data_IF_338543919791
#
_entry.id   IF_338543919791
#
_cell.length_a   1.000
_cell.length_b   1.000
_cell.length_c   1.000
_cell.angle_alpha   90.00
_cell.angle_beta   90.00
_cell.angle_gamma   90.00
#
_symmetry.space_group_name_H-M   'P 1'
#
loop_
_entity.id
_entity.type
_entity.pdbx_description
1 polymer ?
#
# COMPACT_ATOMS: atom_id res chain seq x y z
N UNK A 1 -4.77 0.83 -6.59
CA UNK A 1 -3.91 1.84 -5.69
C UNK A 1 -4.77 3.21 -5.13
N UNK A 2 -4.83 3.17 -4.11
CA UNK A 2 -5.34 4.79 -3.37
C UNK A 2 -4.66 5.56 -2.94
N UNK A 3 -4.59 6.61 -3.16
CA UNK A 3 -3.59 7.86 -2.91
C UNK A 3 -4.31 8.93 -1.88
N UNK A 4 -4.49 9.04 -0.69
CA UNK A 4 -4.43 10.19 0.03
C UNK A 4 -3.72 11.23 0.39
N UNK A 5 -4.13 12.13 0.37
CA UNK A 5 -2.98 13.60 1.33
C UNK A 5 -3.18 13.52 2.48
N UNK A 6 -1.93 13.55 2.67
CA UNK A 6 -1.75 13.99 4.29
C UNK A 6 -1.50 15.33 4.22
N UNK A 7 -1.81 16.10 5.52
CA UNK A 7 -1.69 17.81 5.25
C UNK A 7 -1.11 17.97 7.00
N UNK A 8 -0.27 18.80 6.99
CA UNK A 8 0.51 18.97 8.48
C UNK A 8 -0.61 19.40 9.16
N UNK A 9 -2.09 19.90 9.00
CA UNK A 9 -3.14 19.98 10.02
C UNK A 9 -4.13 18.55 10.49
N UNK A 10 -3.26 17.55 10.20
CA UNK A 10 -3.97 16.18 9.95
C UNK A 10 -5.08 16.18 9.64
N UNK A 11 -5.53 16.74 8.04
CA UNK A 11 -6.43 16.45 7.71
C UNK A 11 -5.87 15.33 6.33
N UNK A 12 -6.86 14.39 6.27
CA UNK A 12 -6.81 13.46 4.89
C UNK A 12 -7.41 13.39 3.80
N UNK A 13 -6.98 13.77 2.99
CA UNK A 13 -8.17 13.77 1.78
C UNK A 13 -7.65 13.11 0.77
N UNK A 14 -9.25 12.65 0.34
CA UNK A 14 -8.66 11.49 -0.93
C UNK A 14 -8.39 12.05 -2.24
N UNK A 15 -7.90 12.05 -2.56
CA UNK A 15 -7.10 12.34 -4.25
C UNK A 15 -7.74 11.80 -5.28
N UNK A 16 -7.84 9.69 -5.46
CA UNK A 16 -7.86 9.88 -6.17
C UNK A 16 -7.85 7.93 -5.95
N UNK A 17 -8.17 7.36 -6.65
CA UNK A 17 -8.19 5.62 -6.91
C UNK A 17 -7.54 5.31 -8.26
N UNK A 18 -6.92 4.63 -8.56
CA UNK A 18 -6.54 3.92 -9.50
C UNK A 18 -6.50 2.43 -9.60
N UNK A 19 -7.48 1.76 -11.03
CA UNK A 19 -7.71 0.67 -10.69
C UNK A 19 -6.13 -0.29 -11.49
N UNK A 20 -5.38 -0.89 -11.32
CA UNK A 20 -4.37 -2.00 -11.77
C UNK A 20 -4.82 -2.89 -12.37
N UNK A 21 -5.84 -3.02 -12.25
CA UNK A 21 -6.48 -4.93 -13.06
C UNK A 21 -5.95 -4.82 -14.29
N UNK A 22 -4.96 -6.44 -14.29
CA UNK A 22 -4.42 -5.97 -16.05
C UNK A 22 -2.66 -5.51 -15.89
N UNK A 23 -2.43 -4.79 -15.21
CA UNK A 23 -1.42 -3.86 -15.32
C UNK A 23 -0.12 -4.36 -14.53
N UNK A 24 0.84 -4.61 -14.85
CA UNK A 24 2.05 -4.98 -14.05
C UNK A 24 2.70 -3.62 -12.73
N UNK A 25 2.39 -4.08 -11.59
CA UNK A 25 2.90 -3.13 -10.63
C UNK A 25 4.39 -2.87 -10.42
N UNK A 26 5.10 -2.22 -12.03
CA UNK A 26 6.21 -1.77 -12.37
C UNK A 26 6.42 -0.58 -10.97
N UNK A 27 8.23 -0.48 -10.46
CA UNK A 27 8.52 0.88 -10.09
C UNK A 27 8.35 1.85 -11.13
N UNK A 28 8.64 1.79 -12.25
CA UNK A 28 7.89 3.09 -13.33
C UNK A 28 6.37 3.21 -13.26
N UNK A 29 5.56 2.34 -13.35
CA UNK A 29 4.52 2.23 -13.69
C UNK A 29 3.67 3.38 -12.17
N UNK A 30 4.26 2.73 -10.90
CA UNK A 30 3.71 3.34 -9.81
C UNK A 30 4.37 4.80 -10.03
N UNK A 31 6.01 5.20 -10.36
CA UNK A 31 6.58 6.63 -10.37
C UNK A 31 5.49 7.44 -11.20
N UNK A 32 5.28 7.00 -12.01
CA UNK A 32 4.01 7.93 -13.31
C UNK A 32 2.71 8.19 -11.96
N UNK A 33 2.20 7.13 -11.45
CA UNK A 33 1.03 7.46 -11.24
C UNK A 33 1.15 8.06 -9.31
N UNK A 34 2.08 8.41 -8.82
CA UNK A 34 3.04 9.34 -7.70
C UNK A 34 3.07 10.45 -8.69
N UNK A 35 3.92 10.75 -9.32
CA UNK A 35 3.66 12.01 -10.38
C UNK A 35 2.38 12.37 -10.76
N UNK A 36 1.27 11.98 -10.73
CA UNK A 36 0.45 12.21 -11.50
C UNK A 36 -0.60 12.65 -10.52
N UNK A 37 -0.46 12.04 -9.20
CA UNK A 37 -1.24 12.04 -7.83
C UNK A 37 -0.41 13.93 -7.57
N UNK A 38 0.87 14.26 -7.43
CA UNK A 38 1.40 15.30 -6.60
C UNK A 38 0.67 16.37 -7.84
N UNK A 39 1.29 16.43 -9.12
CA UNK A 39 0.13 17.30 -10.48
C UNK A 39 -1.24 17.34 -9.79
N UNK A 40 -2.25 16.59 -9.53
CA UNK A 40 -3.69 16.55 -8.80
C UNK A 40 -3.67 17.34 -8.12
N UNK A 41 -2.64 16.88 -6.99
CA UNK A 41 -2.97 17.48 -5.52
C UNK A 41 -2.66 19.16 -5.27
N UNK A 42 -1.63 19.50 -6.11
CA UNK A 42 -1.23 20.35 -6.42
C UNK A 42 -2.52 21.03 -7.33
N UNK A 43 -3.25 20.98 -8.69
CA UNK A 43 -4.12 21.78 -9.28
C UNK A 43 -5.61 21.64 -8.59
N UNK A 44 -5.89 21.14 -8.02
CA UNK A 44 -7.52 20.62 -7.29
C UNK A 44 -7.12 21.48 -5.89
N UNK A 45 -6.19 21.63 -5.27
CA UNK A 45 -5.84 21.92 -3.97
C UNK A 45 -5.07 23.15 -3.43
N UNK A 46 -4.38 23.29 -4.83
CA UNK A 46 -3.25 23.98 -4.07
C UNK A 46 -2.13 23.84 -3.00
N UNK A 47 -1.68 22.02 -2.84
CA UNK A 47 -0.85 21.34 -1.91
C UNK A 47 0.26 21.32 -2.84
N UNK A 48 1.43 21.40 -2.15
CA UNK A 48 2.61 20.94 -2.38
C UNK A 48 2.98 19.86 -1.44
N UNK A 49 3.28 18.61 -2.48
CA UNK A 49 3.29 17.51 -1.86
C UNK A 49 5.33 17.52 -1.74
N UNK A 50 5.46 16.96 -0.29
CA UNK A 50 6.75 17.16 0.02
C UNK A 50 7.38 15.53 0.14
N UNK A 51 6.40 14.30 0.26
CA UNK A 51 6.67 12.74 0.69
C UNK A 51 5.34 12.13 0.12
N UNK A 52 6.23 10.70 0.04
CA UNK A 52 5.26 9.83 -0.66
C UNK A 52 5.32 8.48 0.57
N UNK A 53 4.35 7.97 0.91
CA UNK A 53 4.49 7.10 2.21
C UNK A 53 3.84 5.91 1.16
N UNK A 54 4.54 4.75 1.10
CA UNK A 54 3.88 3.48 0.85
C UNK A 54 3.97 2.19 1.61
N UNK A 55 3.62 0.81 1.06
CA UNK A 55 3.88 -0.33 1.86
C UNK A 55 5.35 -0.64 1.16
N UNK A 56 6.16 -1.45 2.57
CA UNK A 56 7.26 -2.04 1.78
C UNK A 56 7.21 -3.43 1.22
N UNK A 57 6.89 -2.82 0.07
CA UNK A 57 6.44 -4.23 -1.58
C UNK A 57 7.61 -3.59 -2.25
N UNK A 58 8.70 -4.92 -2.74
CA UNK A 58 9.31 -4.77 -3.48
C UNK A 58 9.29 -3.50 -4.74
N UNK A 59 7.92 -3.83 -5.48
CA UNK A 59 7.69 -2.28 -6.11
C UNK A 59 7.58 -1.13 -5.79
N UNK A 60 6.95 -0.60 -4.65
CA UNK A 60 6.59 0.37 -3.89
C UNK A 60 8.37 0.72 -3.63
N UNK A 61 9.34 -0.06 -3.25
CA UNK A 61 10.46 0.31 -2.76
C UNK A 61 11.04 0.72 -4.12
N UNK A 62 11.00 -0.05 -5.36
CA UNK A 62 11.34 0.60 -6.44
C UNK A 62 10.86 1.86 -6.80
N UNK A 63 10.04 2.35 -6.73
CA UNK A 63 9.38 3.60 -6.92
C UNK A 63 9.87 4.28 -6.11
N UNK A 64 10.16 4.44 -4.77
CA UNK A 64 10.52 4.95 -4.01
C UNK A 64 11.71 5.74 -4.09
N UNK A 65 12.79 4.78 -4.74
CA UNK A 65 13.86 5.13 -5.26
C UNK A 65 13.76 5.99 -6.73
N UNK A 66 12.93 5.99 -7.41
CA UNK A 66 13.02 6.71 -8.45
C UNK A 66 12.12 8.19 -8.56
N UNK A 67 11.01 8.25 -7.54
CA UNK A 67 10.57 9.67 -7.19
C UNK A 67 11.32 10.93 -6.92
N UNK A 68 11.08 12.03 -6.87
CA UNK A 68 11.81 13.04 -6.89
C UNK A 68 11.69 13.97 -5.60
N UNK A 69 10.72 13.08 -4.41
CA UNK A 69 10.52 13.39 -3.41
C UNK A 69 10.78 12.48 -2.08
N UNK A 70 10.69 12.58 -0.71
CA UNK A 70 10.99 11.84 0.04
C UNK A 70 9.80 10.64 0.11
N UNK A 71 10.54 9.15 0.26
CA UNK A 71 10.25 8.46 0.02
C UNK A 71 10.06 7.77 1.78
N UNK A 72 8.81 7.43 2.49
CA UNK A 72 8.88 6.34 3.70
C UNK A 72 8.03 5.56 3.42
N UNK A 73 8.30 4.38 4.28
CA UNK A 73 7.10 2.90 4.13
C UNK A 73 6.60 3.43 5.41
N UNK A 74 4.81 2.41 5.20
CA UNK A 74 3.92 2.51 6.14
C UNK A 74 4.51 2.23 7.36
N UNK A 75 4.13 2.76 8.56
CA UNK A 75 4.67 2.34 9.95
C UNK A 75 3.63 1.11 10.44
N UNK A 76 2.16 1.51 10.06
CA UNK A 76 1.45 0.37 10.33
C UNK A 76 1.50 -0.84 9.70
N UNK A 77 2.42 -0.98 8.18
CA UNK A 77 2.36 -1.99 7.71
C UNK A 77 3.56 -2.70 8.55
N UNK A 78 4.89 -1.88 8.62
CA UNK A 78 6.17 -2.44 9.21
C UNK A 78 5.55 -2.73 10.64
N UNK A 79 4.87 -2.55 11.27
CA UNK A 79 4.29 -2.72 12.44
C UNK A 79 3.73 -4.28 12.45
N UNK A 80 2.53 -4.22 11.60
CA UNK A 80 2.05 -5.61 11.23
C UNK A 80 2.79 -6.59 11.16
N UNK A 81 4.13 -6.79 10.12
CA UNK A 81 5.06 -7.20 9.73
C UNK A 81 5.85 -7.85 11.13
N UNK A 82 5.80 -6.90 12.10
CA UNK A 82 6.65 -7.03 13.14
C UNK A 82 6.00 -7.98 14.32
N UNK A 83 4.61 -7.42 14.13
CA UNK A 83 3.77 -8.28 14.99
C UNK A 83 3.61 -10.03 14.57
N UNK A 84 3.48 -10.09 13.59
CA UNK A 84 3.83 -11.43 12.67
C UNK A 84 5.00 -12.18 12.85
N UNK A 85 5.76 -11.68 13.20
CA UNK A 85 6.92 -12.34 13.35
C UNK A 85 7.67 -12.93 14.98
N UNK A 86 6.50 -12.07 15.81
CA UNK A 86 6.37 -12.74 17.12
C UNK A 86 4.92 -13.68 17.45
N UNK A 87 4.62 -14.20 16.27
CA UNK A 87 3.77 -15.11 16.56
C UNK A 87 4.37 -16.82 16.29
N UNK A 88 4.36 -17.77 17.26
CA UNK A 88 4.79 -19.11 16.77
C UNK A 88 4.79 -19.58 15.68
N UNK A 89 5.57 -20.10 14.98
CA UNK A 89 5.32 -20.73 13.28
C UNK A 89 4.18 -22.01 13.66
N UNK A 90 3.82 -22.83 14.91
CA UNK A 90 3.34 -23.36 15.18
C UNK A 90 1.69 -23.45 15.14
N UNK A 91 1.93 -22.06 16.03
CA UNK A 91 0.08 -21.70 15.96
C UNK A 91 -0.08 -20.79 14.78
N UNK A 92 0.84 -20.23 13.91
CA UNK A 92 0.36 -19.57 12.90
C UNK A 92 -0.24 -20.60 11.48
N UNK A 93 0.67 -21.79 11.09
CA UNK A 93 0.21 -23.37 10.83
C UNK A 93 -0.82 -23.88 11.89
N UNK A 94 -0.91 -24.12 12.81
CA UNK A 94 -2.63 -24.50 13.11
C UNK A 94 -3.95 -23.43 12.72
N UNK A 95 -3.60 -22.52 12.81
CA UNK A 95 -4.72 -20.89 12.67
C UNK A 95 -4.97 -20.99 10.78
N UNK A 96 -3.33 -21.44 9.85
CA UNK A 96 -3.80 -21.46 8.46
C UNK A 96 -4.27 -22.83 7.72
N UNK A 97 -3.94 -24.23 8.63
CA UNK A 97 -4.78 -24.70 8.11
C UNK A 97 -6.27 -25.27 8.79
N UNK A 98 -6.45 -24.57 9.31
CA UNK A 98 -7.95 -24.37 9.81
C UNK A 98 -8.81 -23.86 8.77
N UNK A 99 -8.35 -22.01 8.49
CA UNK A 99 -8.86 -21.37 7.42
C UNK A 99 -8.68 -21.99 6.31
N UNK A 100 -7.83 -22.98 6.10
CA UNK A 100 -7.93 -23.60 4.43
C UNK A 100 -9.24 -24.67 4.35
N UNK A 101 -9.23 -25.52 6.33
CA UNK A 101 -9.88 -26.51 5.78
C UNK A 101 -11.63 -25.55 5.67
N UNK A 102 -12.07 -24.75 6.74
CA UNK A 102 -13.05 -23.56 6.76
C UNK A 102 -13.08 -23.84 4.73
N UNK A 103 -12.24 -23.15 4.28
CA UNK A 103 -12.64 -22.40 3.20
C UNK A 103 -12.94 -23.53 1.73
N UNK A 104 -12.59 -24.75 2.19
CA UNK A 104 -12.82 -26.28 1.43
C UNK A 104 -14.29 -26.44 1.48
N UNK A 105 -14.65 -26.35 2.87
CA UNK A 105 -16.02 -26.90 3.09
C UNK A 105 -17.22 -25.74 3.07
N UNK A 106 -16.79 -24.42 2.44
CA UNK A 106 -17.41 -23.56 1.76
C UNK A 106 -17.59 -23.76 0.07
N UNK A 107 -16.53 -24.14 -0.46
CA UNK A 107 -16.51 -24.20 -1.00
C UNK A 107 -17.49 -25.40 -1.94
N UNK A 108 -17.50 -26.62 -1.27
CA UNK A 108 -18.39 -27.47 -1.25
C UNK A 108 -19.94 -27.63 -1.03
N UNK A 109 -20.58 -26.29 -0.60
CA UNK A 109 -21.54 -26.13 -0.06
C UNK A 109 -22.20 -25.00 -1.47
N UNK A 110 -21.72 -25.05 -2.71
CA UNK A 110 -22.05 -24.22 -3.54
C UNK A 110 -21.69 -24.90 -5.00
#
# INVERSE_FOLDING_TARGET
MVCTVHTVNSKCIFLKSWDLIGLKETGDQLKEIVNEGIKLAKEKFNIITYAVVSDNASSMMLMGKKVNIWHTTCQSHSGNLLAKSFVPETYAKNVNNFCMHSRHQLQNMN
#
